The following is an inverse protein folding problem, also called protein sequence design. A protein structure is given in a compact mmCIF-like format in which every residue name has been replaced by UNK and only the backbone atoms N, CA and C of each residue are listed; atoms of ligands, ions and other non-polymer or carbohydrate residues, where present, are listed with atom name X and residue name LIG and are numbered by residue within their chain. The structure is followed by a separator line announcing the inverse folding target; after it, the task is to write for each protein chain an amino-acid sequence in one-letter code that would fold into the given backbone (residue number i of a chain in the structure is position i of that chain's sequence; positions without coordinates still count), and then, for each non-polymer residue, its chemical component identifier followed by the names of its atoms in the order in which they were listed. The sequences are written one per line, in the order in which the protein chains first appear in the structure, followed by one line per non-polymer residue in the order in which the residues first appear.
data_IF_419315259556
#
_entry.id   IF_419315259556
#
_cell.length_a   1.000
_cell.length_b   1.000
_cell.length_c   1.000
_cell.angle_alpha   90.00
_cell.angle_beta   90.00
_cell.angle_gamma   90.00
#
_symmetry.space_group_name_H-M   'P 1'
#
loop_
_entity.id
_entity.type
_entity.pdbx_description
1 polymer ?
#
# COMPACT_ATOMS: atom_id res chain seq x y z
N UNK A 1 0.23 16.25 -26.82
CA UNK A 1 0.49 15.20 -25.50
C UNK A 1 0.56 14.08 -25.58
N UNK A 2 1.89 13.28 -25.40
CA UNK A 2 2.56 12.38 -25.38
C UNK A 2 1.78 11.23 -23.74
N UNK A 3 0.77 10.61 -24.18
CA UNK A 3 0.68 10.03 -23.31
C UNK A 3 1.61 8.93 -22.51
N UNK A 4 1.83 8.72 -20.95
CA UNK A 4 2.84 8.22 -20.31
C UNK A 4 2.74 6.69 -20.93
N UNK A 5 3.90 6.52 -21.07
CA UNK A 5 3.88 4.65 -20.89
C UNK A 5 3.45 3.91 -19.28
N UNK A 6 3.33 2.71 -19.72
CA UNK A 6 2.83 2.11 -18.07
C UNK A 6 3.70 1.55 -17.03
N UNK A 7 5.63 1.97 -17.36
CA UNK A 7 6.54 1.46 -16.63
C UNK A 7 6.75 1.45 -14.80
N UNK A 8 5.61 2.68 -14.46
CA UNK A 8 5.71 2.60 -13.05
C UNK A 8 4.75 1.85 -12.68
N UNK A 9 3.41 1.47 -13.40
CA UNK A 9 2.32 0.78 -13.11
C UNK A 9 2.67 -0.57 -13.18
N UNK A 10 3.86 -1.01 -14.09
CA UNK A 10 4.11 -2.80 -13.63
C UNK A 10 5.21 -2.37 -12.92
N UNK A 11 6.29 -1.44 -12.60
CA UNK A 11 7.19 -1.57 -11.19
C UNK A 11 6.23 -1.67 -10.11
N UNK A 12 5.17 -0.75 -10.05
CA UNK A 12 4.42 -1.10 -8.58
C UNK A 12 3.63 -2.37 -8.50
N UNK A 13 2.82 -2.79 -9.28
CA UNK A 13 2.83 -4.53 -10.25
C UNK A 13 3.84 -5.58 -9.23
N UNK A 14 5.12 -5.39 -9.99
CA UNK A 14 6.50 -6.08 -9.36
C UNK A 14 6.48 -5.75 -7.73
N UNK A 15 6.41 -5.25 -6.99
CA UNK A 15 6.45 -4.68 -6.07
C UNK A 15 5.56 -5.63 -4.86
N UNK A 16 4.43 -5.60 -5.36
CA UNK A 16 2.94 -5.94 -4.70
C UNK A 16 3.69 -7.63 -4.66
N UNK A 17 3.63 -7.85 -5.86
CA UNK A 17 4.01 -9.04 -6.58
C UNK A 17 5.39 -9.87 -5.49
N UNK A 18 6.32 -9.39 -5.63
CA UNK A 18 7.23 -9.52 -4.53
C UNK A 18 6.64 -9.88 -3.13
N UNK A 19 6.26 -8.53 -2.73
CA UNK A 19 5.44 -8.91 -1.21
C UNK A 19 4.47 -9.88 -1.14
N UNK A 20 3.86 -10.12 -2.27
CA UNK A 20 2.92 -11.65 -2.02
C UNK A 20 3.57 -12.42 -2.22
N UNK A 21 4.90 -12.97 -2.92
CA UNK A 21 5.82 -14.02 -2.86
C UNK A 21 6.20 -13.67 -1.19
N UNK A 22 6.94 -12.88 -0.75
CA UNK A 22 7.48 -12.66 0.82
C UNK A 22 6.44 -13.72 1.81
N UNK A 23 5.09 -12.85 1.62
CA UNK A 23 3.88 -13.43 2.16
C UNK A 23 3.59 -15.01 2.34
N UNK A 24 3.28 -14.72 1.11
CA UNK A 24 3.47 -16.70 0.41
C UNK A 24 4.72 -17.53 1.35
N UNK A 25 5.85 -17.35 1.64
CA UNK A 25 6.76 -17.98 1.81
C UNK A 25 6.44 -17.87 3.50
N UNK A 26 6.80 -17.14 3.95
CA UNK A 26 6.77 -16.95 5.62
C UNK A 26 5.81 -17.48 5.97
N UNK A 27 4.70 -17.13 5.34
CA UNK A 27 3.16 -18.40 6.07
C UNK A 27 3.07 -19.57 5.32
N UNK A 28 4.19 -20.15 4.91
CA UNK A 28 3.97 -21.24 4.45
C UNK A 28 5.12 -21.82 5.71
N UNK A 29 5.99 -21.17 6.26
CA UNK A 29 6.78 -21.72 7.08
C UNK A 29 7.01 -21.83 8.25
N UNK A 30 6.59 -20.55 8.86
CA UNK A 30 6.58 -19.98 10.15
C UNK A 30 5.34 -20.55 10.90
N UNK A 31 5.01 -21.20 11.91
CA UNK A 31 4.29 -21.48 12.88
C UNK A 31 3.19 -20.56 13.10
N UNK A 32 2.03 -20.60 13.02
CA UNK A 32 0.73 -19.65 12.98
C UNK A 32 0.93 -19.27 14.47
N UNK A 33 0.97 -20.12 15.40
CA UNK A 33 1.40 -19.37 16.84
C UNK A 33 2.57 -18.13 17.03
N UNK A 34 3.59 -18.38 15.50
CA UNK A 34 4.50 -17.27 15.80
C UNK A 34 4.38 -15.85 15.14
N UNK A 35 3.21 -16.31 14.40
CA UNK A 35 2.42 -15.02 13.72
C UNK A 35 1.12 -14.53 14.11
N UNK A 36 0.85 -13.22 13.70
CA UNK A 36 -0.43 -12.72 13.83
C UNK A 36 -1.49 -13.18 13.35
N UNK A 37 -3.05 -13.62 14.09
CA UNK A 37 -4.38 -13.80 13.53
C UNK A 37 -4.48 -14.66 12.70
N UNK A 38 -3.44 -15.81 11.98
CA UNK A 38 -3.76 -16.23 11.38
C UNK A 38 -3.82 -17.62 12.12
N UNK A 39 -4.88 -19.19 11.32
CA UNK A 39 -4.51 -20.18 12.13
C UNK A 39 -3.98 -21.47 11.02
N UNK A 40 -3.59 -21.46 9.71
CA UNK A 40 -3.23 -22.24 8.83
C UNK A 40 -1.77 -22.58 8.86
N UNK A 41 -1.78 -24.13 8.77
CA UNK A 41 -0.06 -24.32 8.33
C UNK A 41 0.36 -24.32 6.87
N UNK A 42 1.47 -24.32 6.78
CA UNK A 42 2.04 -24.67 5.43
C UNK A 42 2.05 -23.96 4.17
N UNK A 43 1.79 -24.50 3.29
CA UNK A 43 1.38 -23.70 2.03
C UNK A 43 -0.24 -23.64 1.79
N UNK A 44 -0.96 -24.19 2.67
CA UNK A 44 -2.37 -23.65 2.70
C UNK A 44 -2.13 -21.89 3.49
N UNK A 45 -1.47 -21.92 4.60
CA UNK A 45 -1.24 -20.77 5.34
C UNK A 45 -0.91 -19.83 4.60
N UNK A 46 0.15 -19.92 3.95
CA UNK A 46 0.72 -18.95 2.68
C UNK A 46 -0.30 -18.51 1.51
N UNK A 47 -1.17 -19.39 1.20
CA UNK A 47 -2.24 -19.04 -0.05
C UNK A 47 -3.12 -18.23 0.98
N UNK A 48 -3.46 -18.69 1.88
CA UNK A 48 -5.04 -17.72 2.45
C UNK A 48 -4.66 -16.68 3.09
N UNK A 49 -3.41 -15.88 3.89
CA UNK A 49 -2.68 -14.80 3.85
C UNK A 49 -2.29 -14.15 2.66
N UNK A 50 -1.86 -14.65 1.40
CA UNK A 50 -1.43 -14.35 0.16
C UNK A 50 -3.00 -13.76 -0.45
N UNK A 51 -4.06 -14.72 -0.43
CA UNK A 51 -5.50 -14.19 -0.59
C UNK A 51 -6.08 -12.77 -0.28
N UNK A 52 -5.70 -13.52 1.50
CA UNK A 52 -6.17 -11.75 2.20
C UNK A 52 -5.11 -10.07 1.83
N UNK A 53 -4.17 -10.88 1.49
CA UNK A 53 -3.43 -9.49 1.00
C UNK A 53 -3.92 -9.19 -0.33
N UNK A 54 -3.95 -9.97 -0.89
CA UNK A 54 -4.96 -9.13 -2.45
C UNK A 54 -5.73 -8.42 -2.27
N UNK A 55 -6.67 -8.48 -1.13
CA UNK A 55 -7.80 -7.81 -0.51
C UNK A 55 -6.99 -6.53 0.20
N UNK A 56 -6.77 -6.57 1.17
CA UNK A 56 -5.67 -5.39 1.78
C UNK A 56 -4.46 -6.05 2.03
N UNK A 57 -3.35 -4.75 1.27
CA UNK A 57 -4.13 -3.25 0.46
C UNK A 57 -3.62 -3.78 -0.86
N UNK A 58 -3.49 -4.74 -1.24
CA UNK A 58 -3.77 -4.93 -2.81
C UNK A 58 -4.27 -4.14 -3.45
N UNK A 59 -5.74 -4.28 -3.05
CA UNK A 59 -7.21 -3.80 -3.51
C UNK A 59 -7.15 -2.16 -3.66
N UNK A 60 -6.42 -1.45 -2.68
CA UNK A 60 -6.56 0.05 -2.71
C UNK A 60 -5.68 0.31 -3.94
N UNK A 61 -4.23 -0.48 -4.20
CA UNK A 61 -3.65 -0.11 -5.20
C UNK A 61 -4.20 -0.50 -6.73
N UNK A 62 -4.50 -1.37 -6.80
CA UNK A 62 -5.19 -2.08 -7.57
C UNK A 62 -6.52 -0.79 -8.57
N UNK A 63 -7.02 -0.06 -7.45
CA UNK A 63 -8.15 1.16 -8.05
C UNK A 63 -7.40 1.93 -8.92
N UNK A 64 -6.36 2.12 -7.69
CA UNK A 64 -4.92 3.47 -8.71
C UNK A 64 -4.65 3.29 -9.76
N UNK A 65 -4.55 1.72 -10.32
CA UNK A 65 -3.83 0.98 -11.36
C UNK A 65 -4.69 1.33 -12.15
N UNK A 66 -5.79 0.36 -11.99
CA UNK A 66 -7.16 0.50 -12.91
C UNK A 66 -7.44 2.37 -13.20
N UNK A 67 -7.39 3.03 -12.68
CA UNK A 67 -7.60 4.34 -13.11
C UNK A 67 -6.55 5.28 -14.28
N UNK A 68 -5.27 4.58 -13.71
CA UNK A 68 -4.33 4.81 -14.72
C UNK A 68 -4.25 4.25 -15.97
N UNK A 69 -4.85 2.69 -15.83
CA UNK A 69 -4.63 2.19 -17.10
C UNK A 69 -6.17 2.76 -18.41
N UNK A 70 -7.16 3.09 -17.36
CA UNK A 70 -8.51 3.93 -18.50
C UNK A 70 -7.73 5.07 -18.98
N UNK A 71 -6.67 5.97 -17.99
CA UNK A 71 -6.23 6.82 -19.24
C UNK A 71 -5.27 6.94 -20.19
N UNK A 72 -4.86 5.34 -20.44
CA UNK A 72 -4.00 4.81 -21.87
C UNK A 72 -5.15 4.35 -22.51
N UNK A 73 -6.45 4.25 -22.07
CA UNK A 73 -7.19 2.97 -23.21
C UNK A 73 -8.61 3.71 -23.68
N UNK A 74 -9.45 3.06 -24.59
CA UNK A 74 -10.37 3.55 -25.01
C UNK A 74 -11.87 4.03 -24.09
N UNK A 75 -12.66 4.49 -24.24
CA UNK A 75 -13.64 4.23 -22.95
C UNK A 75 -14.50 3.50 -22.86
N UNK A 76 -14.59 2.65 -23.64
CA UNK A 76 -15.26 1.67 -23.58
C UNK A 76 -14.58 0.64 -22.10
N UNK A 77 -13.56 0.54 -22.63
CA UNK A 77 -12.37 0.17 -21.11
C UNK A 77 -13.19 0.36 -19.44
N UNK A 78 -13.82 1.17 -19.70
CA UNK A 78 -14.85 1.57 -18.22
C UNK A 78 -15.64 1.03 -18.05
N UNK A 79 -16.32 -0.21 -18.85
CA UNK A 79 -17.16 -1.89 -18.66
C UNK A 79 -16.29 -2.43 -18.01
N UNK A 80 -14.89 -2.39 -17.73
CA UNK A 80 -14.78 -3.27 -17.09
C UNK A 80 -13.75 -2.57 -15.79
N UNK A 81 -13.57 -1.25 -15.62
CA UNK A 81 -12.44 -0.53 -14.61
C UNK A 81 -13.46 -0.10 -13.68
N UNK A 82 -14.75 0.48 -14.12
CA UNK A 82 -15.77 0.67 -13.20
C UNK A 82 -16.43 -0.26 -11.97
N UNK A 83 -16.47 -1.75 -12.73
CA UNK A 83 -16.92 -3.21 -11.91
C UNK A 83 -15.29 -3.42 -11.06
N UNK A 84 -13.89 -3.02 -11.51
CA UNK A 84 -13.45 -3.93 -10.81
C UNK A 84 -13.06 -2.74 -9.39
N UNK A 85 -13.34 -1.38 -9.78
CA UNK A 85 -12.63 -0.23 -8.58
C UNK A 85 -13.89 -0.68 -7.61
N UNK A 86 -14.99 -0.76 -8.26
CA UNK A 86 -15.54 -1.14 -6.61
C UNK A 86 -15.98 -2.63 -6.11
N UNK A 87 -15.21 -3.73 -6.92
CA UNK A 87 -14.92 -4.55 -6.15
C UNK A 87 -13.93 -4.49 -5.16
N UNK A 88 -13.19 -3.97 -6.12
CA UNK A 88 -11.82 -3.34 -4.98
C UNK A 88 -12.23 -2.67 -3.67
N UNK A 89 -13.52 -1.94 -4.01
CA UNK A 89 -14.23 -0.99 -2.80
C UNK A 89 -14.62 -1.55 -1.92
N UNK A 90 -15.14 -3.08 -2.01
CA UNK A 90 -15.32 -3.80 -1.20
C UNK A 90 -14.67 -4.23 -0.16
N UNK A 91 -13.32 -3.99 0.49
CA UNK A 91 -12.61 -4.29 1.89
C UNK A 91 -13.56 -4.21 3.18
N UNK A 92 -13.71 -3.12 3.46
CA UNK A 92 -14.14 -2.88 4.52
C UNK A 92 -15.11 -4.01 5.05
N UNK A 93 -15.81 -5.06 4.21
CA UNK A 93 -16.69 -5.88 4.50
C UNK A 93 -16.05 -7.21 4.62
N UNK A 94 -14.68 -7.44 4.26
CA UNK A 94 -13.98 -8.85 3.68
C UNK A 94 -12.70 -8.73 4.44
N UNK A 95 -12.41 -7.70 5.10
CA UNK A 95 -11.21 -7.91 6.20
C UNK A 95 -11.58 -7.62 7.40
N UNK A 96 -11.06 -8.64 8.23
CA UNK A 96 -11.13 -8.84 9.66
C UNK A 96 -9.78 -8.93 10.51
N UNK A 97 -9.41 -7.73 11.01
CA UNK A 97 -7.90 -8.06 11.76
C UNK A 97 -7.81 -9.24 12.56
N UNK A 98 -8.84 -9.55 13.67
CA UNK A 98 -8.64 -10.42 13.88
C UNK A 98 -8.86 -12.16 13.67
N UNK A 99 -8.93 -11.98 12.16
CA UNK A 99 -8.72 -13.36 11.68
C UNK A 99 -8.80 -13.07 10.20
N UNK A 100 -7.45 -13.49 9.70
CA UNK A 100 -6.48 -13.19 8.81
C UNK A 100 -6.65 -14.24 7.32
N UNK A 101 -7.77 -15.24 8.17
CA UNK A 101 -7.45 -16.63 7.10
C UNK A 101 -8.44 -15.75 5.64
N UNK A 102 -8.44 -16.54 4.74
CA UNK A 102 -8.77 -16.92 3.86
C UNK A 102 -10.50 -17.32 3.51
N UNK A 103 -11.23 -16.73 3.30
CA UNK A 103 -12.41 -16.87 3.03
C UNK A 103 -13.26 -17.10 1.45
N UNK A 104 -14.50 -17.27 1.22
CA UNK A 104 -15.06 -17.69 0.11
C UNK A 104 -15.05 -16.11 -0.49
N UNK A 105 -15.31 -15.76 0.28
CA UNK A 105 -15.68 -13.57 0.33
C UNK A 105 -14.58 -12.54 -0.45
N UNK A 106 -13.21 -13.32 0.21
CA UNK A 106 -12.04 -12.32 -0.41
C UNK A 106 -11.77 -12.68 -1.73
N UNK A 107 -12.93 -13.58 -2.11
CA UNK A 107 -12.68 -13.79 -3.95
C UNK A 107 -12.94 -12.15 -4.55
N UNK A 108 -13.65 -11.74 -4.16
CA UNK A 108 -14.79 -10.40 -4.72
C UNK A 108 -13.35 -9.14 -5.05
N UNK A 109 -12.82 -9.04 -4.21
CA UNK A 109 -11.72 -7.89 -4.34
C UNK A 109 -10.48 -8.59 -4.98
N UNK A 110 -10.19 -9.95 -4.82
CA UNK A 110 -9.35 -10.55 -5.41
C UNK A 110 -9.55 -10.46 -7.22
N UNK A 111 -10.56 -10.36 -7.48
CA UNK A 111 -11.86 -10.38 -8.49
C UNK A 111 -11.11 -8.92 -9.41
N UNK A 112 -11.32 -8.05 -8.47
CA UNK A 112 -11.19 -6.41 -8.94
C UNK A 112 -9.55 -6.32 -9.13
N UNK A 113 -8.54 -6.72 -8.52
CA UNK A 113 -7.22 -6.56 -8.14
C UNK A 113 -6.93 -7.41 -9.75
N UNK A 114 -7.86 -8.62 -10.17
CA UNK A 114 -7.06 -9.54 -11.44
C UNK A 114 -7.46 -8.75 -12.85
N UNK A 115 -8.67 -7.89 -12.73
CA UNK A 115 -9.18 -7.26 -13.61
C UNK A 115 -8.46 -5.81 -13.84
N UNK A 116 -7.71 -5.26 -13.05
CA UNK A 116 -6.82 -4.03 -12.81
C UNK A 116 -5.46 -4.56 -13.45
N UNK A 117 -4.96 -5.81 -13.04
CA UNK A 117 -3.83 -6.28 -13.76
C UNK A 117 -4.04 -6.63 -15.46
N UNK A 118 -5.22 -6.91 -16.14
CA UNK A 118 -5.67 -7.09 -17.11
C UNK A 118 -5.86 -5.91 -17.93
N UNK A 119 -6.56 -4.66 -17.72
CA UNK A 119 -6.37 -3.18 -17.12
C UNK A 119 -5.10 -2.84 -17.94
N UNK A 120 -3.96 -2.85 -16.79
CA UNK A 120 -2.62 -2.48 -16.94
C UNK A 120 -1.69 -2.72 -18.27
N UNK A 121 -1.99 -4.36 -18.50
CA UNK A 121 -1.38 -5.28 -18.84
C UNK A 121 -1.92 -4.44 -21.14
N UNK A 122 -2.96 -4.38 -20.66
CA UNK A 122 -3.94 -3.90 -22.15
C UNK A 122 -3.47 -2.12 -22.26
N UNK A 123 -3.07 -2.18 -21.29
CA UNK A 123 -2.74 -0.14 -21.09
C UNK A 123 -1.01 -0.35 -21.74
N UNK A 124 -0.53 -1.52 -21.19
CA UNK A 124 0.61 -1.47 -21.44
C UNK A 124 0.94 -2.06 -23.11
N UNK A 125 -0.10 -2.69 -23.91
CA UNK A 125 0.50 -3.33 -24.92
C UNK A 125 -0.06 -2.45 -26.08
N UNK A 126 -0.62 -0.89 -25.72
CA UNK A 126 -1.23 -0.14 -26.26
C UNK A 126 -0.33 1.31 -26.38
N UNK A 127 0.12 1.54 -25.25
CA UNK A 127 1.35 2.72 -24.62
C UNK A 127 2.27 2.55 -24.17
N UNK A 128 2.66 1.36 -24.78
CA UNK A 128 4.33 1.21 -24.00
C UNK A 128 4.66 0.85 -22.56
N UNK A 129 5.66 0.31 -22.22
CA UNK A 129 5.98 0.34 -20.76
C UNK A 129 7.23 1.44 -20.21
N UNK A 130 7.04 2.09 -20.96
CA UNK A 130 8.48 3.23 -20.88
C UNK A 130 7.72 4.07 -19.97
N UNK A 131 8.97 4.30 -19.03
CA UNK A 131 8.94 5.18 -17.52
C UNK A 131 8.19 6.71 -17.77
N UNK A 132 7.71 7.24 -17.47
CA UNK A 132 7.34 8.85 -16.91
C UNK A 132 8.60 9.82 -16.91
N UNK A 133 8.61 10.39 -17.94
CA UNK A 133 9.89 11.77 -17.41
C UNK A 133 9.91 12.41 -16.52
N UNK A 134 11.50 12.62 -16.15
CA UNK A 134 11.85 13.38 -15.30
C UNK A 134 10.61 14.75 -14.46
N UNK A 135 10.37 14.76 -13.72
CA UNK A 135 9.78 15.58 -12.53
C UNK A 135 10.53 16.41 -12.07
N UNK A 136 10.30 17.74 -12.29
CA UNK A 136 11.08 18.73 -10.66
C UNK A 136 10.87 18.21 -9.13
N UNK A 137 9.76 17.69 -8.43
CA UNK A 137 9.66 16.94 -7.32
C UNK A 137 10.63 15.32 -7.22
N UNK A 138 10.72 14.73 -8.38
CA UNK A 138 11.74 13.60 -8.12
C UNK A 138 12.62 13.37 -7.37
N UNK A 139 13.38 14.47 -6.75
CA UNK A 139 14.29 14.26 -5.49
C UNK A 139 13.08 14.06 -4.36
N UNK A 140 12.46 14.32 -4.29
CA UNK A 140 11.52 14.74 -2.83
C UNK A 140 10.99 13.41 -3.02
N UNK A 141 10.44 12.84 -3.90
CA UNK A 141 10.06 11.57 -4.22
C UNK A 141 10.72 10.22 -3.79
N UNK A 142 12.24 10.27 -4.04
CA UNK A 142 13.12 9.63 -4.07
C UNK A 142 13.68 9.61 -2.53
N UNK A 143 14.03 10.76 -1.95
CA UNK A 143 13.94 11.04 -0.32
C UNK A 143 13.14 10.60 0.61
N UNK A 144 12.09 11.14 0.34
CA UNK A 144 10.54 10.33 0.55
C UNK A 144 10.49 9.04 1.39
N UNK A 145 10.53 8.07 -0.32
CA UNK A 145 10.55 6.80 -0.45
C UNK A 145 11.94 6.26 0.29
N UNK A 146 13.42 6.90 0.35
CA UNK A 146 14.45 6.07 0.83
C UNK A 146 14.08 5.81 2.79
N UNK A 147 13.58 7.07 2.73
CA UNK A 147 13.49 7.73 4.50
C UNK A 147 12.48 6.29 5.05
N UNK A 148 11.17 6.38 4.61
CA UNK A 148 9.75 5.33 4.86
C UNK A 148 10.85 3.94 4.37
N UNK A 149 11.64 3.56 3.66
CA UNK A 149 12.05 2.69 3.55
C UNK A 149 13.20 1.73 4.22
N UNK A 150 13.76 2.96 5.09
CA UNK A 150 14.62 2.63 5.91
C UNK A 150 13.88 2.50 7.40
N UNK A 151 12.72 2.99 7.69
CA UNK A 151 12.05 3.36 8.47
C UNK A 151 10.92 1.62 8.42
N UNK A 152 10.37 0.96 7.50
CA UNK A 152 10.63 -0.35 7.30
C UNK A 152 11.32 -1.00 7.26
N UNK A 153 12.76 -0.95 7.92
CA UNK A 153 13.30 -2.33 7.98
C UNK A 153 12.92 -3.41 8.53
N UNK A 154 12.52 -3.05 9.96
CA UNK A 154 11.96 -4.30 10.90
C UNK A 154 11.17 -4.76 10.44
N UNK A 155 9.38 -4.08 9.80
CA UNK A 155 8.52 -4.49 9.41
C UNK A 155 9.25 -5.74 7.96
N UNK A 156 10.20 -5.15 7.13
CA UNK A 156 10.60 -5.86 5.56
C UNK A 156 11.20 -7.02 6.22
N UNK A 157 11.64 -7.26 7.12
CA UNK A 157 12.63 -8.56 7.86
C UNK A 157 11.42 -9.29 8.74
N UNK A 158 10.63 -8.74 9.61
CA UNK A 158 9.10 -9.66 10.11
C UNK A 158 8.69 -10.59 8.74
N UNK A 159 8.23 -9.90 7.88
CA UNK A 159 7.97 -10.05 6.43
C UNK A 159 8.27 -11.32 5.48
N UNK A 160 9.32 -11.20 5.93
CA UNK A 160 10.22 -12.45 5.65
C UNK A 160 10.62 -13.59 6.67
N UNK A 161 10.19 -13.37 8.06
CA UNK A 161 9.71 -14.15 8.71
C UNK A 161 11.46 -14.29 9.46
N UNK A 162 12.40 -13.31 10.06
CA UNK A 162 13.46 -12.59 10.68
C UNK A 162 13.08 -11.42 12.01
N UNK A 163 13.83 -11.44 12.74
CA UNK A 163 13.53 -10.68 13.66
C UNK A 163 14.60 -9.34 13.41
N UNK A 164 14.62 -8.39 13.06
CA UNK A 164 15.80 -7.37 13.00
C UNK A 164 16.15 -7.50 14.44
N UNK A 165 17.56 -7.05 13.79
CA UNK A 165 18.78 -6.90 15.09
C UNK A 165 18.80 -5.69 15.72
N UNK A 166 18.15 -5.88 17.35
CA UNK A 166 17.73 -4.54 18.35
C UNK A 166 19.21 -3.73 18.00
N UNK A 167 19.07 -2.53 18.97
CA UNK A 167 19.70 -1.75 19.36
C UNK A 167 19.32 -0.09 18.59
N UNK A 168 19.52 -0.04 17.33
CA UNK A 168 18.96 1.30 16.54
C UNK A 168 17.41 1.35 16.71
N UNK A 169 16.87 -0.01 15.86
CA UNK A 169 15.15 -0.23 15.96
C UNK A 169 15.12 -1.45 17.36
N UNK A 170 13.81 -0.84 17.81
CA UNK A 170 13.16 -2.19 18.67
C UNK A 170 12.74 -3.47 17.63
N UNK A 171 13.42 -4.59 17.14
CA UNK A 171 13.14 -6.11 16.55
C UNK A 171 12.72 -6.97 17.42
N UNK A 172 14.07 -7.63 17.40
CA UNK A 172 13.43 -8.72 18.89
C UNK A 172 13.17 -8.60 19.90
N UNK A 173 13.90 -7.54 20.74
CA UNK A 173 13.32 -7.14 22.12
C UNK A 173 12.04 -7.15 22.49
N UNK A 174 12.11 -7.69 23.79
CA UNK A 174 10.62 -8.35 24.64
C UNK A 174 10.09 -7.43 24.86
N UNK A 175 8.64 -6.89 24.20
CA UNK A 175 7.90 -6.02 24.52
C UNK A 175 6.49 -6.51 25.16
N UNK A 176 5.58 -5.75 25.94
CA UNK A 176 4.48 -6.65 26.88
C UNK A 176 3.55 -6.16 25.36
N UNK A 177 2.97 -7.39 24.88
CA UNK A 177 1.72 -6.90 24.11
C UNK A 177 0.11 -7.01 25.14
N UNK A 178 -1.01 -6.53 24.23
CA UNK A 178 -2.19 -6.75 25.13
C UNK A 178 -2.69 -7.95 25.61
N UNK A 179 -2.59 -8.09 27.09
CA UNK A 179 -3.06 -9.45 27.50
C UNK A 179 -1.98 -9.77 28.19
N UNK A 180 -0.56 -9.31 28.35
CA UNK A 180 0.06 -10.11 29.23
C UNK A 180 1.31 -10.96 28.80
N UNK A 181 1.32 -10.95 27.81
CA UNK A 181 2.35 -12.20 27.13
C UNK A 181 3.78 -11.21 26.63
N UNK A 182 4.72 -11.35 27.11
CA UNK A 182 5.90 -10.94 26.33
C UNK A 182 6.30 -11.50 24.97
N UNK A 183 5.97 -10.90 23.90
CA UNK A 183 6.82 -10.98 22.53
C UNK A 183 7.28 -10.13 21.73
N UNK A 184 8.06 -11.05 20.65
CA UNK A 184 9.13 -9.65 19.93
C UNK A 184 8.10 -8.25 19.32
N UNK A 185 9.28 -7.16 19.70
CA UNK A 185 8.47 -5.73 19.65
C UNK A 185 7.70 -5.67 18.09
N UNK A 186 8.56 -6.20 17.13
CA UNK A 186 8.02 -6.79 15.96
C UNK A 186 8.14 -7.85 15.74
N UNK A 187 6.65 -8.57 15.94
CA UNK A 187 6.80 -10.30 15.91
C UNK A 187 6.91 -10.41 14.16
N UNK A 188 6.86 -11.53 14.10
CA UNK A 188 7.20 -12.33 12.65
C UNK A 188 5.76 -12.04 11.97
N UNK A 189 6.08 -12.15 10.38
CA UNK A 189 4.88 -12.14 9.54
C UNK A 189 4.60 -10.69 9.18
N UNK A 190 3.19 -10.70 9.05
CA UNK A 190 2.78 -9.32 7.92
C UNK A 190 2.40 -8.02 9.32
N UNK A 191 2.97 -6.88 8.69
CA UNK A 191 2.47 -5.76 9.76
C UNK A 191 1.71 -4.92 8.51
N UNK A 192 0.96 -3.77 9.18
CA UNK A 192 0.28 -2.52 8.40
C UNK A 192 1.48 -1.55 8.37
N UNK A 193 2.45 -1.49 9.04
CA UNK A 193 3.33 -1.05 8.58
C UNK A 193 4.08 -1.21 7.72
N UNK A 194 4.24 -2.31 7.10
CA UNK A 194 5.33 -2.68 5.71
C UNK A 194 3.71 -1.88 4.93
N UNK A 195 2.49 -2.28 4.55
CA UNK A 195 1.30 -1.70 4.08
C UNK A 195 1.64 -0.38 3.85
N UNK A 196 1.69 0.33 5.08
CA UNK A 196 1.80 1.86 4.89
C UNK A 196 3.04 2.08 4.03
N UNK A 197 4.03 1.86 4.13
CA UNK A 197 5.42 1.84 3.32
C UNK A 197 5.09 1.73 1.65
N UNK A 198 4.92 0.61 1.91
CA UNK A 198 4.48 0.21 0.02
C UNK A 198 3.37 0.77 -0.04
N UNK A 199 2.13 1.54 0.43
CA UNK A 199 1.39 2.87 -0.14
C UNK A 199 1.90 3.48 -0.27
N UNK A 200 3.17 3.91 0.23
CA UNK A 200 3.59 5.89 0.54
C UNK A 200 4.32 5.56 -0.70
N UNK A 201 5.35 4.53 -1.28
CA UNK A 201 5.99 4.28 -2.12
C UNK A 201 5.35 4.13 -3.26
N UNK A 202 4.26 3.65 -3.67
CA UNK A 202 3.13 3.11 -4.75
C UNK A 202 2.88 4.68 -4.94
N UNK A 203 2.62 5.44 -4.06
CA UNK A 203 1.33 6.48 -3.97
C UNK A 203 2.63 7.92 -5.16
N UNK A 204 4.12 7.54 -4.68
CA UNK A 204 5.22 8.56 -5.28
C UNK A 204 5.26 8.05 -6.21
N UNK A 205 5.61 7.03 -7.01
CA UNK A 205 6.01 5.84 -8.32
C UNK A 205 5.02 6.63 -8.39
N UNK A 206 3.63 6.16 -8.94
CA UNK A 206 2.59 6.74 -9.74
C UNK A 206 2.10 8.06 -10.05
N UNK A 207 2.63 9.19 -9.00
CA UNK A 207 2.29 10.31 -8.80
C UNK A 207 3.01 10.84 -10.36
N UNK A 208 3.80 9.80 -10.88
CA UNK A 208 4.97 10.75 -11.87
C UNK A 208 4.34 10.47 -13.39
N UNK A 209 3.02 9.07 -13.29
CA UNK A 209 2.61 9.11 -14.82
C UNK A 209 1.64 10.08 -15.10
N UNK A 210 1.33 10.61 -16.00
CA UNK A 210 0.68 11.68 -16.51
C UNK A 210 -0.26 11.60 -16.95
N UNK A 211 -1.88 11.66 -16.28
CA UNK A 211 -3.41 11.47 -16.84
C UNK A 211 -3.55 13.23 -17.59
N UNK A 212 -4.46 12.82 -18.80
CA UNK A 212 -4.59 13.80 -19.42
C UNK A 212 -5.62 14.89 -18.77
N UNK A 213 -6.11 16.03 -19.43
CA UNK A 213 -6.25 17.02 -18.08
C UNK A 213 -8.20 16.84 -18.01
N UNK A 214 -8.53 16.88 -16.97
CA UNK A 214 -10.11 17.28 -16.51
C UNK A 214 -10.19 16.85 -15.16
N UNK A 215 -11.43 15.67 -15.67
CA UNK A 215 -12.30 15.15 -14.13
C UNK A 215 -11.34 13.82 -13.84
N UNK A 216 -11.06 13.16 -14.83
CA UNK A 216 -10.20 11.99 -14.46
C UNK A 216 -8.76 12.17 -13.88
N UNK A 217 -7.95 13.53 -14.48
CA UNK A 217 -6.35 13.59 -13.81
C UNK A 217 -6.73 14.16 -12.50
N UNK A 218 -8.17 15.02 -12.08
CA UNK A 218 -8.34 15.33 -10.46
C UNK A 218 -8.86 14.07 -9.18
N UNK A 219 -9.50 13.15 -10.04
CA UNK A 219 -9.45 11.63 -9.14
C UNK A 219 -8.53 11.14 -9.31
N UNK A 220 -7.93 10.88 -9.74
CA UNK A 220 -6.56 9.96 -10.05
C UNK A 220 -5.61 10.77 -8.81
N UNK A 221 -5.23 12.43 -8.99
CA UNK A 221 -4.56 12.46 -7.91
C UNK A 221 -4.84 12.84 -6.67
N UNK A 222 -6.19 13.17 -6.30
CA UNK A 222 -6.95 13.02 -5.24
C UNK A 222 -7.00 11.43 -4.55
N UNK A 223 -6.90 10.30 -5.08
CA UNK A 223 -7.09 9.18 -4.98
C UNK A 223 -5.35 8.70 -4.51
N UNK A 224 -4.62 9.27 -5.11
CA UNK A 224 -3.22 9.25 -4.95
C UNK A 224 -2.78 9.82 -3.88
N UNK A 225 -3.10 11.10 -3.52
CA UNK A 225 -3.43 11.97 -2.63
C UNK A 225 -3.16 11.31 -1.03
N UNK A 226 -4.89 10.85 -1.14
CA UNK A 226 -5.69 9.53 -0.13
C UNK A 226 -4.21 8.58 0.07
N UNK A 227 -4.22 7.87 -0.75
CA UNK A 227 -3.38 6.78 -0.62
C UNK A 227 -1.90 7.28 0.03
N UNK A 228 -1.61 8.08 -0.57
CA UNK A 228 0.00 8.92 0.32
C UNK A 228 -0.11 9.22 1.27
N UNK A 229 -1.51 9.54 1.97
CA UNK A 229 -1.71 10.50 3.13
C UNK A 229 -2.10 8.85 4.36
N UNK A 230 -2.66 8.16 4.17
CA UNK A 230 -3.56 7.08 4.68
C UNK A 230 -2.49 6.09 4.71
N UNK A 231 -1.17 5.87 3.99
CA UNK A 231 -0.18 4.96 3.68
C UNK A 231 1.08 5.50 5.04
N UNK A 232 1.71 6.64 4.76
CA UNK A 232 1.75 7.68 5.72
C UNK A 232 1.93 7.50 7.35
N UNK A 233 0.00 7.50 7.36
CA UNK A 233 -0.92 7.37 8.54
C UNK A 233 -0.13 6.04 9.27
N UNK A 234 -0.73 5.42 8.46
CA UNK A 234 -0.79 4.05 9.32
C UNK A 234 1.07 3.73 9.82
N UNK A 235 1.95 3.73 8.35
CA UNK A 235 3.99 3.78 8.75
C UNK A 235 3.65 4.19 9.93
N UNK A 236 3.22 5.55 10.05
CA UNK A 236 3.86 6.15 11.13
C UNK A 236 3.36 5.96 12.48
N UNK A 237 2.01 5.72 12.36
CA UNK A 237 1.47 5.20 13.73
C UNK A 237 2.30 3.93 14.10
N UNK A 238 2.43 2.76 13.27
CA UNK A 238 2.61 1.40 13.61
C UNK A 238 4.47 1.74 14.06
N UNK A 239 5.03 2.62 13.38
CA UNK A 239 6.33 2.84 13.88
C UNK A 239 6.50 3.94 15.39
N UNK A 240 5.67 4.30 15.26
CA UNK A 240 5.66 4.95 16.39
C UNK A 240 4.99 3.77 17.64
N UNK A 241 4.51 3.00 17.76
CA UNK A 241 3.98 2.12 18.75
C UNK A 241 5.07 0.88 18.59
N UNK A 242 5.77 0.64 17.76
CA UNK A 242 6.89 0.05 18.17
C UNK A 242 7.77 0.25 18.09
N UNK A 243 8.24 1.69 17.79
CA UNK A 243 10.16 1.37 18.29
C UNK A 243 10.01 2.77 19.76
N UNK A 244 8.84 3.36 19.69
CA UNK A 244 8.63 4.45 20.64
C UNK A 244 7.68 3.68 22.15
N UNK A 245 6.54 3.39 21.73
CA UNK A 245 5.87 3.14 23.14
C UNK A 245 5.82 2.00 23.70
N UNK A 246 6.70 0.57 22.57
CA UNK A 246 7.46 -0.48 23.53
C UNK A 246 8.46 -0.49 23.82
N UNK A 247 9.50 0.76 23.42
CA UNK A 247 10.51 0.74 23.90
C UNK A 247 10.29 1.30 25.56
N UNK A 248 9.49 2.16 25.88
CA UNK A 248 8.97 2.52 27.19
C UNK A 248 9.32 4.28 27.17
N UNK A 249 9.56 4.87 26.24
CA UNK A 249 9.50 6.17 25.90
C UNK A 249 8.76 7.06 26.11
N UNK A 250 7.60 6.32 26.03
CA UNK A 250 6.12 6.85 26.12
C UNK A 250 4.77 6.26 25.97
N UNK A 251 4.13 6.23 27.05
CA UNK A 251 2.13 5.59 26.98
C UNK A 251 1.86 6.12 25.92
N UNK A 252 2.37 7.48 25.30
CA UNK A 252 0.81 7.87 24.39
C UNK A 252 1.11 7.25 22.77
N UNK A 253 -0.04 6.36 22.61
CA UNK A 253 -0.17 6.23 21.43
C UNK A 253 -0.73 6.97 20.39
N UNK A 254 -0.61 6.68 18.98
CA UNK A 254 -1.11 7.36 18.29
C UNK A 254 -2.49 6.17 17.92
N UNK A 255 -3.35 6.50 17.52
CA UNK A 255 -5.17 6.23 17.10
C UNK A 255 -5.02 5.56 16.17
N UNK A 256 -5.26 4.29 15.88
CA UNK A 256 -4.87 3.47 14.73
C UNK A 256 -5.96 3.62 13.57
N UNK A 257 -5.70 4.30 12.60
CA UNK A 257 -6.31 5.13 11.02
C UNK A 257 -6.82 3.45 10.21
N UNK A 258 -6.38 2.21 10.70
CA UNK A 258 -6.37 1.18 9.92
C UNK A 258 -7.98 0.96 8.93
N UNK A 259 -9.13 0.83 10.12
CA UNK A 259 -10.71 1.24 9.43
C UNK A 259 -11.02 2.24 9.56
N UNK A 260 -11.62 2.58 8.12
CA UNK A 260 -12.35 3.95 8.08
C UNK A 260 -13.75 4.33 8.96
N UNK A 261 -13.90 4.87 10.00
CA UNK A 261 -14.91 5.56 10.99
C UNK A 261 -14.49 6.81 11.64
N UNK A 262 -15.66 7.16 11.95
CA UNK A 262 -15.52 8.83 12.82
C UNK A 262 -14.64 8.96 13.81
N UNK A 263 -13.62 8.76 13.80
CA UNK A 263 -12.34 9.16 14.57
C UNK A 263 -11.51 10.46 14.02
N UNK A 264 -10.99 11.49 15.04
CA UNK A 264 -9.94 12.48 15.18
C UNK A 264 -8.66 12.21 13.98
N UNK A 265 -8.12 10.95 14.14
CA UNK A 265 -7.08 10.90 13.06
C UNK A 265 -7.47 10.40 11.52
N UNK A 266 -9.08 9.94 11.82
CA UNK A 266 -9.26 10.16 9.90
C UNK A 266 -9.53 11.97 9.57
N UNK A 267 -9.27 12.57 10.22
CA UNK A 267 -9.29 14.32 10.02
C UNK A 267 -7.86 14.74 9.69
N UNK A 268 -7.27 13.98 10.28
CA UNK A 268 -5.46 14.23 9.81
C UNK A 268 -4.95 13.55 8.62
N UNK A 269 -6.01 12.43 7.98
CA UNK A 269 -5.82 11.68 7.13
C UNK A 269 -6.55 12.38 5.62
N UNK A 270 -7.49 12.95 6.03
CA UNK A 270 -8.07 14.04 5.05
C UNK A 270 -7.70 14.80 4.72
N UNK A 271 -6.88 15.55 5.54
CA UNK A 271 -6.14 16.94 5.60
C UNK A 271 -4.96 16.68 4.87
N UNK A 272 -4.12 15.51 5.44
CA UNK A 272 -2.85 15.51 4.51
C UNK A 272 -3.25 15.38 3.30
N UNK A 273 -4.50 14.27 2.70
CA UNK A 273 -4.69 13.85 1.40
C UNK A 273 -4.72 14.81 0.86
N UNK A 274 -5.71 16.28 0.62
CA UNK A 274 -5.59 17.16 0.83
C UNK A 274 -4.25 18.01 0.02
N UNK A 275 -3.76 18.03 0.90
CA UNK A 275 -2.28 18.64 0.96
C UNK A 275 -1.74 18.38 0.22
N UNK A 276 -1.37 17.33 -0.20
CA UNK A 276 -1.14 16.43 -1.26
C UNK A 276 -1.63 16.14 -2.67
N UNK A 277 -2.98 15.98 -2.46
CA UNK A 277 -3.37 16.57 -3.89
C UNK A 277 -2.91 17.47 -4.29
N UNK A 278 -2.88 18.76 -3.50
CA UNK A 278 -2.82 20.16 -3.98
C UNK A 278 -0.97 20.40 -4.84
N UNK A 279 -0.21 19.76 -3.12
CA UNK A 279 0.94 19.51 -4.01
C UNK A 279 1.16 18.66 -5.62
N UNK A 280 0.59 17.91 -5.54
CA UNK A 280 0.98 17.03 -7.07
C UNK A 280 0.17 17.97 -8.27
N UNK A 281 -1.03 18.45 -7.96
CA UNK A 281 -1.38 18.94 -8.78
C UNK A 281 -0.60 20.69 -9.47
N UNK A 282 -0.38 21.02 -8.50
CA UNK A 282 0.51 22.36 -8.81
C UNK A 282 1.83 21.65 -9.41
N UNK A 283 2.62 20.77 -9.08
CA UNK A 283 3.82 20.36 -9.28
C UNK A 283 3.68 20.55 -11.20
N UNK A 284 2.30 19.45 -11.53
CA UNK A 284 2.12 19.29 -12.79
C UNK A 284 1.96 20.45 -13.55
N UNK A 285 1.08 21.61 -12.94
CA UNK A 285 1.24 22.69 -13.56
C UNK A 285 2.42 23.39 -14.06
N UNK A 286 3.36 23.35 -12.76
CA UNK A 286 4.65 23.74 -13.06
C UNK A 286 5.27 23.24 -14.10
N UNK A 287 5.20 21.93 -14.55
CA UNK A 287 6.24 21.04 -15.09
C UNK A 287 5.19 21.44 -16.74
N UNK A 288 4.68 22.13 -16.93
CA UNK A 288 3.27 22.39 -17.88
C UNK A 288 3.94 23.65 -19.15
N UNK A 289 4.31 24.45 -17.94
CA UNK A 289 5.18 25.48 -18.27
C UNK A 289 6.05 25.62 -18.63
N UNK A 290 6.91 25.42 -17.86
CA UNK A 290 8.77 24.88 -17.98
C UNK A 290 8.93 23.92 -19.47
N UNK A 291 7.71 23.35 -20.19
CA UNK A 291 8.20 22.41 -21.16
C UNK A 291 7.11 23.25 -22.57
N UNK A 292 6.88 23.96 -22.33
CA UNK A 292 6.37 25.41 -23.61
C UNK A 292 7.17 26.76 -23.86
#
# INVERSE_FOLDING_TARGET
MTRSGQGEALVAWAVWGVMTLAVLVTYSRIDPNDTYNVSREGLAGGLSRSVTLLNFPIALVAIALALLAVAALPRRAWWAAAPAIALCATIPWFVDQGDLDARWSNAIPALGVLIAVALTATATSRAGASYARRLPGDRLRVIAAVVVLLMSLPWVTAELGFHFPGGVFMGEELAREGGGRDIAAVHLGHHHGTDGALLVVTALLLSRMRVPEGRLRIAVTAYLGTMLAYGAVNGGQDFWHEQVVKRGWTDAGIPSALLPGARPIWLVVLALAALATMALLRETKSASYSAA
#
